data_IF_619059828769
#
_entry.id   IF_619059828769
#
_cell.length_a   1.000
_cell.length_b   1.000
_cell.length_c   1.000
_cell.angle_alpha   90.00
_cell.angle_beta   90.00
_cell.angle_gamma   90.00
#
_symmetry.space_group_name_H-M   'P 1'
#
loop_
_entity.id
_entity.type
_entity.pdbx_description
1 polymer ?
#
# COMPACT_ATOMS: atom_id res chain seq x y z
N UNK A 1 24.43 -3.28 -13.17
CA UNK A 1 23.31 -3.72 -14.89
C UNK A 1 22.90 -4.85 -14.08
N UNK A 2 23.42 -5.92 -13.94
CA UNK A 2 22.53 -7.45 -13.81
C UNK A 2 22.35 -7.73 -12.63
N UNK A 3 22.97 -6.73 -11.71
CA UNK A 3 22.49 -7.15 -9.82
C UNK A 3 21.34 -6.26 -9.70
N UNK A 4 21.41 -5.23 -10.08
CA UNK A 4 20.20 -4.25 -10.18
C UNK A 4 18.69 -4.54 -10.32
N UNK A 5 18.77 -5.49 -11.75
CA UNK A 5 17.40 -5.80 -12.14
C UNK A 5 17.28 -7.27 -11.09
N UNK A 6 17.91 -8.00 -10.30
CA UNK A 6 18.13 -9.14 -10.08
C UNK A 6 17.13 -8.61 -8.09
N UNK A 7 17.83 -7.61 -7.63
CA UNK A 7 17.19 -6.69 -6.36
C UNK A 7 15.49 -6.16 -7.14
N UNK A 8 15.52 -5.58 -8.21
CA UNK A 8 14.12 -5.15 -8.49
C UNK A 8 13.50 -6.58 -8.21
N UNK A 9 13.50 -7.61 -8.70
CA UNK A 9 12.55 -8.38 -9.10
C UNK A 9 12.68 -9.04 -7.58
N UNK A 10 13.67 -9.14 -6.83
CA UNK A 10 13.51 -9.79 -5.53
C UNK A 10 12.43 -8.62 -4.64
N UNK A 11 12.30 -7.43 -5.17
CA UNK A 11 11.46 -6.64 -4.24
C UNK A 11 9.86 -7.01 -4.73
N UNK A 12 9.48 -7.70 -5.81
CA UNK A 12 8.11 -7.90 -6.34
C UNK A 12 7.48 -8.69 -5.48
N UNK A 13 7.43 -9.65 -4.72
CA UNK A 13 6.54 -9.96 -3.81
C UNK A 13 6.00 -9.36 -2.55
N UNK A 14 7.09 -8.17 -2.23
CA UNK A 14 6.54 -7.18 -1.11
C UNK A 14 5.95 -5.73 -1.69
N UNK A 15 5.98 -5.94 -3.16
CA UNK A 15 5.46 -4.50 -4.00
C UNK A 15 3.49 -5.50 -3.94
N UNK A 16 3.26 -6.68 -4.49
CA UNK A 16 2.56 -7.58 -4.32
C UNK A 16 1.39 -7.46 -2.84
N UNK A 17 2.08 -7.76 -1.90
CA UNK A 17 1.68 -8.11 -0.40
C UNK A 17 1.37 -6.44 -0.27
N UNK A 18 1.96 -5.24 -0.55
CA UNK A 18 1.53 -4.21 -0.47
C UNK A 18 0.40 -3.50 -1.14
N UNK A 19 0.63 -3.42 -2.85
CA UNK A 19 -0.54 -3.38 -3.49
C UNK A 19 -1.81 -3.68 -3.18
N UNK A 20 -2.28 -5.03 -2.94
CA UNK A 20 -3.21 -6.07 -2.60
C UNK A 20 -3.41 -5.34 -1.09
N UNK A 21 -2.78 -4.81 0.25
CA UNK A 21 -3.54 -4.34 1.28
C UNK A 21 -3.85 -2.70 1.14
N UNK A 22 -3.47 -2.11 -0.06
CA UNK A 22 -4.00 -0.82 -0.37
C UNK A 22 -4.79 -0.82 -1.07
N UNK A 23 -5.21 -1.84 -1.84
CA UNK A 23 -6.28 -1.54 -2.82
C UNK A 23 -8.08 -2.44 -3.06
N UNK A 24 -7.18 -3.50 -2.03
CA UNK A 24 -8.43 -4.27 -1.90
C UNK A 24 -8.60 -5.28 -3.04
N UNK A 25 -8.83 -4.68 -4.33
CA UNK A 25 -9.16 -5.66 -5.34
C UNK A 25 -8.37 -6.28 -6.37
N UNK A 26 -8.49 -7.24 -6.60
CA UNK A 26 -6.77 -8.31 -7.12
C UNK A 26 -6.01 -7.43 -8.24
N UNK A 27 -6.86 -7.63 -9.36
CA UNK A 27 -7.06 -6.72 -10.43
C UNK A 27 -6.19 -5.48 -10.44
N UNK A 28 -6.68 -4.75 -10.10
CA UNK A 28 -6.24 -3.62 -9.54
C UNK A 28 -4.52 -3.25 -8.98
N UNK A 29 -4.73 -4.62 -7.96
CA UNK A 29 -3.21 -4.63 -7.34
C UNK A 29 -2.24 -5.13 -8.11
N UNK A 30 -2.55 -6.02 -9.04
CA UNK A 30 -1.65 -6.59 -9.99
C UNK A 30 -1.17 -5.95 -11.09
N UNK A 31 -2.12 -5.10 -11.48
CA UNK A 31 -1.96 -3.63 -12.33
C UNK A 31 -1.00 -2.85 -11.87
N UNK A 32 -1.37 -2.31 -10.47
CA UNK A 32 -0.19 -1.71 -10.22
C UNK A 32 0.72 -2.67 -9.82
N UNK A 33 1.36 -3.13 -9.24
CA UNK A 33 2.51 -4.02 -9.31
C UNK A 33 3.30 -3.48 -10.90
N UNK A 34 2.61 -4.19 -12.03
CA UNK A 34 2.81 -4.26 -13.12
C UNK A 34 3.47 -2.92 -13.92
N UNK A 35 3.03 -1.99 -13.28
CA UNK A 35 3.21 -0.64 -13.63
C UNK A 35 4.26 -0.14 -13.03
N UNK A 36 4.16 -0.25 -11.99
CA UNK A 36 5.38 -0.14 -10.68
C UNK A 36 7.07 -0.26 -11.24
N UNK A 37 6.91 -2.26 -11.61
CA UNK A 37 8.13 -3.02 -12.41
C UNK A 37 8.31 -2.07 -13.08
N UNK A 38 7.33 -1.93 -14.49
CA UNK A 38 8.15 -1.32 -15.99
C UNK A 38 8.25 -0.12 -15.59
N UNK A 39 7.64 0.99 -14.86
CA UNK A 39 8.26 2.34 -14.39
C UNK A 39 9.52 1.88 -13.47
N UNK A 40 9.90 1.48 -12.89
CA UNK A 40 11.29 1.23 -12.13
C UNK A 40 11.64 0.12 -13.26
N UNK A 41 11.86 -0.52 -13.52
CA UNK A 41 12.89 -0.81 -15.05
C UNK A 41 13.09 0.54 -16.07
N UNK A 42 12.49 1.21 -16.38
CA UNK A 42 12.94 2.13 -16.91
C UNK A 42 13.71 2.97 -16.32
N UNK A 43 13.58 3.19 -15.42
CA UNK A 43 14.41 4.07 -14.26
C UNK A 43 15.18 4.20 -13.19
N UNK A 44 15.77 2.32 -13.81
CA UNK A 44 16.51 1.81 -12.89
C UNK A 44 17.76 2.27 -13.27
N UNK A 45 18.42 3.07 -14.52
CA UNK A 45 19.37 3.43 -14.63
C UNK A 45 20.01 4.84 -13.28
N UNK A 46 18.44 5.57 -13.26
CA UNK A 46 18.89 6.66 -12.60
C UNK A 46 18.56 6.20 -11.24
N UNK A 47 18.29 5.24 -10.71
CA UNK A 47 18.28 4.55 -8.95
C UNK A 47 20.12 4.41 -8.27
N UNK A 48 19.88 5.31 -7.18
CA UNK A 48 21.10 5.91 -6.71
C UNK A 48 21.71 4.77 -5.96
N UNK A 49 22.94 4.07 -6.39
CA UNK A 49 23.43 2.70 -5.60
C UNK A 49 23.75 3.24 -4.34
N UNK A 50 23.66 1.77 -3.36
CA UNK A 50 23.47 2.35 -1.74
C UNK A 50 21.98 2.11 -1.26
N UNK A 51 21.44 3.01 -1.99
CA UNK A 51 20.06 3.37 -1.58
C UNK A 51 19.10 2.10 -1.34
N UNK A 52 17.81 2.32 -0.58
CA UNK A 52 17.14 1.56 -0.43
C UNK A 52 16.33 1.23 -1.73
N UNK A 53 16.06 0.07 -2.47
CA UNK A 53 15.89 -0.28 -3.74
C UNK A 53 14.02 -0.09 -3.51
N UNK A 54 13.80 -0.96 -2.16
CA UNK A 54 12.39 -0.99 -2.12
C UNK A 54 11.60 0.07 -1.59
N UNK A 55 12.60 1.31 -0.90
CA UNK A 55 11.55 2.47 -0.92
C UNK A 55 11.50 3.21 -1.84
N UNK A 56 12.65 3.19 -2.74
CA UNK A 56 12.25 3.68 -4.13
C UNK A 56 11.69 3.15 -5.33
N UNK A 57 10.83 1.72 -5.34
CA UNK A 57 9.89 1.19 -5.86
C UNK A 57 8.89 1.53 -5.12
N UNK A 58 8.57 1.59 -3.95
CA UNK A 58 7.13 2.28 -3.07
C UNK A 58 6.99 3.69 -3.40
N UNK A 59 7.66 4.47 -3.53
CA UNK A 59 7.72 5.70 -4.17
C UNK A 59 7.12 5.99 -5.33
N UNK A 60 7.75 4.78 -6.28
CA UNK A 60 7.17 5.20 -7.79
C UNK A 60 5.72 4.39 -7.68
N UNK A 61 5.86 3.18 -6.55
CA UNK A 61 4.04 2.45 -6.63
C UNK A 61 2.86 4.04 -6.17
N UNK A 62 3.25 4.48 -5.23
CA UNK A 62 2.54 5.41 -4.07
C UNK A 62 2.33 6.50 -5.85
N UNK A 63 3.20 7.09 -5.72
CA UNK A 63 2.87 8.08 -7.18
C UNK A 63 1.72 7.68 -8.39
N UNK A 64 2.21 6.46 -9.18
CA UNK A 64 1.06 5.78 -9.44
C UNK A 64 -0.06 5.91 -9.06
N UNK A 65 -0.45 5.24 -7.56
CA UNK A 65 -1.72 5.48 -7.37
C UNK A 65 -2.65 6.55 -6.55
N UNK A 66 -1.81 7.67 -6.16
CA UNK A 66 -2.17 8.98 -6.64
C UNK A 66 -2.43 9.69 -7.17
N UNK A 67 -1.61 9.52 -8.64
CA UNK A 67 -2.19 9.76 -9.96
C UNK A 67 -3.45 9.14 -10.44
N UNK A 68 -3.86 7.84 -10.18
CA UNK A 68 -4.86 7.32 -10.47
C UNK A 68 -6.07 8.01 -9.89
N UNK A 69 -6.29 7.54 -8.28
CA UNK A 69 -7.18 8.46 -7.38
C UNK A 69 -7.50 10.08 -8.24
N UNK A 70 -5.91 10.90 -8.31
CA UNK A 70 -6.79 11.96 -9.11
C UNK A 70 -7.24 12.13 -10.21
N UNK A 71 -7.79 10.95 -11.15
CA UNK A 71 -7.99 11.00 -12.72
C UNK A 71 -9.53 11.17 -12.07
N UNK A 72 -10.54 11.82 -12.85
CA UNK A 72 -11.87 11.73 -13.03
C UNK A 72 -12.09 10.53 -13.44
N UNK A 73 -13.21 9.00 -12.79
CA UNK A 73 -12.95 7.86 -13.18
C UNK A 73 -13.72 7.57 -14.46
N UNK A 74 -13.38 7.26 -15.54
CA UNK A 74 -13.61 6.23 -16.12
C UNK A 74 -14.24 5.00 -15.59
N UNK A 75 -15.92 5.10 -16.33
CA UNK A 75 -16.42 3.98 -15.25
C UNK A 75 -15.91 2.51 -16.16
N UNK A 76 -15.03 1.65 -15.06
CA UNK A 76 -14.48 0.58 -15.15
C UNK A 76 -15.64 -0.82 -14.75
N UNK A 77 -16.12 -1.26 -15.89
CA UNK A 77 -16.81 -2.38 -15.59
C UNK A 77 -16.47 -3.58 -14.87
N UNK A 78 -16.72 -4.14 -13.64
CA UNK A 78 -15.70 -5.25 -12.80
C UNK A 78 -16.14 -6.35 -13.44
N UNK A 79 -14.74 -7.04 -13.99
CA UNK A 79 -14.93 -8.47 -14.50
C UNK A 79 -14.89 -9.31 -13.26
N UNK A 80 -15.82 -10.50 -13.01
CA UNK A 80 -16.11 -10.70 -12.18
C UNK A 80 -15.08 -12.25 -12.25
N UNK A 81 -14.04 -11.84 -11.74
CA UNK A 81 -12.66 -13.53 -11.45
C UNK A 81 -12.95 -13.86 -10.35
N UNK A 82 -13.78 -14.64 -10.60
CA UNK A 82 -13.79 -15.81 -9.47
C UNK A 82 -13.32 -17.06 -9.13
N UNK A 83 -11.92 -16.40 -9.50
CA UNK A 83 -10.39 -17.24 -9.18
C UNK A 83 -10.01 -17.85 -7.90
N UNK A 84 -10.77 -18.54 -7.20
CA UNK A 84 -9.61 -18.98 -6.04
C UNK A 84 -8.67 -19.25 -5.85
N UNK A 85 -7.97 -18.59 -4.69
CA UNK A 85 -6.52 -18.36 -4.38
C UNK A 85 -6.03 -19.41 -4.26
N UNK A 86 -4.95 -18.97 -5.02
CA UNK A 86 -3.61 -20.53 -4.40
C UNK A 86 -3.78 -19.92 -2.58
N UNK A 87 -3.99 -21.07 -2.00
CA UNK A 87 -3.85 -20.93 -0.31
C UNK A 87 -2.25 -21.15 -0.05
N UNK A 88 -2.30 -20.11 1.10
CA UNK A 88 -1.52 -20.46 2.53
C UNK A 88 -2.03 -21.95 3.57
N UNK A 89 -1.12 -22.37 3.74
CA UNK A 89 -1.88 -23.56 4.54
C UNK A 89 -2.18 -23.30 5.80
N UNK A 90 -3.31 -21.83 5.90
CA UNK A 90 -4.09 -21.27 7.18
C UNK A 90 -5.65 -21.96 7.97
N UNK A 91 -5.26 -22.11 8.75
CA UNK A 91 -6.61 -22.37 9.56
C UNK A 91 -8.10 -21.57 9.10
N UNK A 92 -9.16 -22.07 9.29
CA UNK A 92 -10.20 -21.34 8.47
C UNK A 92 -10.88 -20.55 9.45
N UNK A 93 -10.56 -20.00 10.85
CA UNK A 93 -10.18 -19.25 11.86
C UNK A 93 -9.60 -18.34 11.43
N UNK A 94 -8.49 -18.15 10.59
CA UNK A 94 -7.25 -17.33 10.31
C UNK A 94 -7.96 -16.67 9.14
N UNK A 95 -8.57 -17.54 8.55
CA UNK A 95 -9.17 -17.23 7.52
C UNK A 95 -9.96 -15.73 7.31
N UNK A 96 -10.84 -15.85 8.41
CA UNK A 96 -11.84 -15.02 8.61
C UNK A 96 -11.34 -13.97 9.70
N UNK A 97 -9.68 -13.61 10.64
CA UNK A 97 -9.34 -12.61 10.43
C UNK A 97 -8.67 -11.88 9.84
N UNK A 98 -8.33 -12.35 9.10
CA UNK A 98 -7.24 -12.09 7.88
C UNK A 98 -8.45 -11.05 6.63
N UNK A 99 -10.13 -11.83 6.22
CA UNK A 99 -11.03 -10.66 5.57
C UNK A 99 -11.28 -9.50 6.38
N UNK A 100 -11.41 -9.83 7.92
CA UNK A 100 -11.78 -9.18 8.58
C UNK A 100 -10.71 -7.64 9.05
N UNK A 101 -9.23 -7.98 8.99
CA UNK A 101 -8.63 -7.22 8.87
C UNK A 101 -8.65 -6.14 7.31
N UNK A 102 -8.65 -7.51 6.09
CA UNK A 102 -8.92 -6.25 4.87
C UNK A 102 -10.03 -5.49 4.50
N UNK A 103 -11.21 -6.04 5.06
CA UNK A 103 -12.01 -4.93 5.24
C UNK A 103 -12.04 -3.61 6.32
N UNK A 104 -11.49 -4.05 7.54
CA UNK A 104 -11.13 -2.55 7.74
C UNK A 104 -9.90 -1.66 7.66
N UNK A 105 -8.91 -2.53 7.30
CA UNK A 105 -8.16 -1.35 6.40
C UNK A 105 -8.81 -0.88 5.28
N UNK A 106 -9.63 -1.80 4.68
CA UNK A 106 -10.25 -0.72 3.27
C UNK A 106 -10.85 0.70 3.69
N UNK A 107 -11.10 0.59 5.29
CA UNK A 107 -12.44 1.57 5.91
C UNK A 107 -11.39 2.73 6.19
N UNK A 108 -9.96 2.71 6.20
CA UNK A 108 -9.36 3.83 6.59
C UNK A 108 -9.03 4.55 5.07
N UNK A 109 -8.76 6.24 5.59
CA UNK A 109 -8.33 7.15 4.50
C UNK A 109 -7.33 6.39 4.08
N UNK A 110 -7.20 6.46 2.54
CA UNK A 110 -5.71 6.16 1.74
C UNK A 110 -4.76 6.70 2.12
N UNK A 111 -4.42 8.06 2.82
CA UNK A 111 -2.99 8.18 3.12
C UNK A 111 -2.66 7.54 4.50
N UNK A 112 -3.28 7.35 5.53
CA UNK A 112 -3.66 6.58 6.95
C UNK A 112 -3.56 5.56 6.54
N UNK A 113 -3.79 4.48 5.49
CA UNK A 113 -3.46 3.01 5.23
C UNK A 113 -2.44 3.25 4.60
N UNK A 114 -1.82 3.76 3.44
CA UNK A 114 -0.41 3.87 2.97
C UNK A 114 0.70 3.75 3.99
N UNK A 115 0.60 5.18 4.88
CA UNK A 115 1.62 5.45 6.22
C UNK A 115 1.63 3.78 7.22
N UNK A 116 -0.10 3.78 7.62
CA UNK A 116 0.11 2.34 8.53
C UNK A 116 0.91 0.75 7.76
N UNK A 117 0.83 0.53 6.61
CA UNK A 117 1.02 -0.51 5.88
C UNK A 117 2.72 -0.24 5.24
N UNK A 118 2.88 0.95 4.91
CA UNK A 118 4.63 0.93 5.16
C UNK A 118 5.29 0.95 6.65
N UNK A 119 4.73 1.44 7.59
CA UNK A 119 5.71 1.05 8.51
C UNK A 119 5.09 -0.11 9.14
N UNK A 120 4.15 -0.54 9.37
CA UNK A 120 3.89 -1.80 9.89
C UNK A 120 3.97 -3.38 9.01
N UNK A 121 3.82 -3.04 8.22
CA UNK A 121 3.82 -4.54 7.21
C UNK A 121 5.23 -4.69 6.46
N UNK A 122 5.75 -3.22 5.57
CA UNK A 122 7.06 -3.06 5.21
C UNK A 122 8.25 -2.94 5.94
N UNK A 123 7.88 -2.14 7.44
CA UNK A 123 9.04 -2.16 8.55
C UNK A 123 9.81 -1.31 7.92
N UNK A 124 9.25 -0.20 6.68
CA UNK A 124 10.41 1.68 6.33
C UNK A 124 10.12 1.98 7.65
N UNK A 125 11.42 2.77 8.17
CA UNK A 125 11.92 3.93 9.23
C UNK A 125 10.60 4.79 8.78
N UNK A 126 9.92 5.92 9.61
CA UNK A 126 9.60 6.75 9.45
C UNK A 126 10.25 7.97 8.45
N UNK A 127 11.28 8.00 8.48
CA UNK A 127 12.07 9.04 7.87
C UNK A 127 12.09 8.53 6.53
N UNK A 128 11.95 7.31 6.33
CA UNK A 128 11.94 6.21 4.90
C UNK A 128 10.62 6.25 4.29
N UNK A 129 9.47 6.46 5.29
CA UNK A 129 7.90 6.40 4.62
C UNK A 129 7.67 7.65 4.37
N UNK A 130 7.88 8.64 5.14
CA UNK A 130 8.45 10.39 4.54
C UNK A 130 9.02 10.72 3.32
N UNK A 131 9.98 9.91 3.01
CA UNK A 131 10.39 10.37 1.72
C UNK A 131 9.38 9.49 0.72
N UNK A 132 9.23 8.42 1.13
CA UNK A 132 8.24 7.44 0.04
C UNK A 132 7.31 8.02 -0.52
N UNK A 133 6.42 8.81 0.74
CA UNK A 133 5.47 9.46 0.52
C UNK A 133 5.29 10.61 -0.01
N UNK A 134 6.17 11.52 0.03
CA UNK A 134 6.66 12.85 -0.05
C UNK A 134 6.30 13.75 0.50
N UNK A 135 5.72 13.30 2.64
CA UNK A 135 5.39 14.25 3.48
C UNK A 135 6.46 14.19 4.66
N UNK A 136 6.21 15.32 5.26
CA UNK A 136 6.90 15.91 6.66
C UNK A 136 6.78 14.49 7.78
N UNK A 137 8.32 14.31 8.19
CA UNK A 137 7.90 13.89 9.58
C UNK A 137 6.80 13.52 10.28
N UNK A 138 6.56 14.68 10.54
CA UNK A 138 5.48 14.80 11.85
C UNK A 138 4.20 14.73 11.44
N UNK A 139 3.62 14.76 10.12
CA UNK A 139 2.72 14.17 9.25
C UNK A 139 2.83 12.48 9.19
N UNK A 140 3.74 11.75 9.55
CA UNK A 140 4.11 10.26 9.31
C UNK A 140 3.49 9.85 10.68
N UNK A 141 4.42 10.72 11.58
CA UNK A 141 3.72 10.28 13.00
C UNK A 141 2.09 10.52 13.14
N UNK A 142 1.47 11.63 13.04
CA UNK A 142 0.13 11.59 12.74
C UNK A 142 -0.78 10.93 12.21
N UNK A 143 -0.38 10.56 11.07
CA UNK A 143 -1.17 9.49 10.09
C UNK A 143 -1.25 8.10 10.68
N UNK A 144 0.09 7.81 11.41
CA UNK A 144 0.31 6.38 11.93
C UNK A 144 -0.84 5.93 13.40
N UNK A 145 -0.65 7.38 14.22
CA UNK A 145 -1.23 7.04 15.45
C UNK A 145 -3.01 7.27 15.31
N UNK A 146 -3.46 8.17 14.21
CA UNK A 146 -5.01 8.57 13.72
C UNK A 146 -5.42 7.08 13.03
N UNK A 147 -4.22 6.30 12.18
CA UNK A 147 -4.76 5.12 11.37
C UNK A 147 -4.74 4.35 12.60
N UNK A 148 -3.85 3.88 13.37
CA UNK A 148 -3.61 2.74 14.46
C UNK A 148 -4.82 2.87 15.28
N UNK A 149 -5.50 4.11 15.73
CA UNK A 149 -6.82 4.34 16.43
C UNK A 149 -7.77 3.89 15.89
N UNK A 150 -8.21 4.29 14.34
CA UNK A 150 -8.72 3.81 13.64
C UNK A 150 -9.52 2.45 13.26
N UNK A 151 -8.20 1.79 12.85
CA UNK A 151 -8.53 0.51 12.67
C UNK A 151 -8.49 -0.26 14.10
N UNK A 152 -8.01 0.26 15.24
CA UNK A 152 -8.80 -0.43 16.25
C UNK A 152 -10.18 -0.49 16.61
N UNK A 153 -10.61 0.14 16.35
CA UNK A 153 -12.18 0.90 16.62
C UNK A 153 -12.97 -0.38 15.26
N UNK A 154 -12.18 -0.16 14.20
CA UNK A 154 -12.49 -0.50 13.25
C UNK A 154 -13.13 -2.18 13.34
N UNK A 155 -11.76 -2.96 14.64
CA UNK A 155 -11.72 -3.95 14.52
C UNK A 155 -12.73 -4.56 16.18
N UNK A 156 -12.83 -3.60 16.34
CA UNK A 156 -13.87 -3.49 17.90
C UNK A 156 -15.31 -3.56 17.60
N UNK A 157 -15.55 -3.32 16.31
CA UNK A 157 -16.91 -2.84 15.55
C UNK A 157 -17.58 -1.31 16.38
N UNK A 158 -16.78 -1.09 16.76
CA UNK A 158 -16.94 0.69 17.32
C UNK A 158 -17.03 2.14 16.09
N UNK A 159 -17.66 2.60 17.02
CA UNK A 159 -18.07 3.99 16.18
C UNK A 159 -17.20 4.59 15.85
N UNK A 160 -16.42 5.13 14.80
CA UNK A 160 -15.42 5.54 14.17
C UNK A 160 -15.56 7.53 13.90
N UNK A 161 -14.80 8.24 14.92
CA UNK A 161 -15.25 9.60 15.32
C UNK A 161 -14.90 10.00 13.54
N UNK A 162 -15.94 11.08 13.08
CA UNK A 162 -15.78 12.08 11.86
C UNK A 162 -14.54 12.04 11.71
N UNK A 163 -13.71 12.39 10.18
CA UNK A 163 -12.40 13.48 10.84
C UNK A 163 -13.18 14.99 10.58
N UNK A 164 -12.14 15.29 12.22
CA UNK A 164 -11.70 17.22 12.39
C UNK A 164 -11.69 17.72 11.53
N UNK A 165 -13.16 18.35 10.90
CA UNK A 165 -13.19 19.63 9.58
C UNK A 165 -12.15 20.71 10.01
N UNK A 166 -10.66 20.97 9.34
CA UNK A 166 -9.97 21.99 9.37
C UNK A 166 -10.46 23.31 9.38
N UNK A 167 -11.52 24.17 10.53
CA UNK A 167 -11.76 25.08 9.69
C UNK A 167 -10.55 25.92 9.57
N UNK A 168 -10.59 26.39 8.12
CA UNK A 168 -9.81 27.41 7.77
C UNK A 168 -9.81 29.24 7.84
#
# INVERSE_FOLDING_TARGET
>A
MHDDGARLVACIPRLRRYARALLGERADADDLVQDTVARGWDRLATWRRGGDMRAWLFSIMHNLHVDRLRQPGLPTVPLDDDSPMPADPAQPSDRLAVRDLDAALQQLPPEQRAVLLLVAVEELSYEQTAATLGIPLGTVMSRLSRGRERLRLLMLGQPVPAPLKVIK
#
